data_IF_864007369850
#
_entry.id   IF_864007369850
#
_cell.length_a   1.000
_cell.length_b   1.000
_cell.length_c   1.000
_cell.angle_alpha   90.00
_cell.angle_beta   90.00
_cell.angle_gamma   90.00
#
_symmetry.space_group_name_H-M   'P 1'
#
loop_
_entity.id
_entity.type
_entity.pdbx_description
1 polymer ?
#
# COMPACT_ATOMS: atom_id res chain seq x y z
N UNK A 1 33.05 -14.99 0.40
CA UNK A 1 31.89 -13.97 0.40
C UNK A 1 30.33 -14.49 -0.03
N UNK A 2 30.35 -14.53 -1.22
CA UNK A 2 28.51 -14.81 -1.90
C UNK A 2 27.70 -15.60 -0.81
N UNK A 3 28.00 -16.74 -0.42
CA UNK A 3 27.21 -17.30 0.66
C UNK A 3 26.87 -16.96 2.22
N UNK A 4 27.65 -15.45 2.56
CA UNK A 4 27.53 -15.15 3.51
C UNK A 4 26.70 -14.36 3.33
N UNK A 5 26.56 -13.19 2.19
CA UNK A 5 25.67 -12.13 1.90
C UNK A 5 24.42 -13.13 1.70
N UNK A 6 24.77 -14.23 0.62
CA UNK A 6 23.42 -14.56 0.55
C UNK A 6 22.38 -15.17 2.15
N UNK A 7 23.14 -15.62 3.14
CA UNK A 7 22.64 -15.54 4.45
C UNK A 7 22.17 -14.86 5.07
N UNK A 8 23.19 -13.39 5.08
CA UNK A 8 22.81 -12.44 5.74
C UNK A 8 21.26 -11.81 5.25
N UNK A 9 21.28 -11.94 3.32
CA UNK A 9 19.91 -11.38 3.11
C UNK A 9 18.66 -12.30 3.25
N UNK A 10 18.87 -13.29 3.34
CA UNK A 10 18.00 -14.24 4.17
C UNK A 10 17.62 -14.43 5.47
N UNK A 11 18.22 -14.16 6.25
CA UNK A 11 18.39 -13.93 7.66
C UNK A 11 17.27 -12.25 8.09
N UNK A 12 17.58 -11.52 7.12
CA UNK A 12 17.00 -9.55 6.86
C UNK A 12 15.56 -10.32 6.37
N UNK A 13 15.12 -11.13 5.01
CA UNK A 13 13.53 -11.06 4.59
C UNK A 13 12.80 -12.01 6.13
N UNK A 14 13.70 -13.00 6.58
CA UNK A 14 13.00 -13.83 7.30
C UNK A 14 12.56 -13.03 8.85
N UNK A 15 13.23 -12.13 8.93
CA UNK A 15 13.36 -11.30 10.35
C UNK A 15 12.05 -10.12 9.92
N UNK A 16 12.05 -9.49 8.32
CA UNK A 16 11.16 -8.74 8.42
C UNK A 16 9.85 -9.39 8.24
N UNK A 17 9.75 -10.51 7.21
CA UNK A 17 8.41 -11.19 7.24
C UNK A 17 7.81 -11.54 8.49
N UNK A 18 8.83 -12.15 9.45
CA UNK A 18 8.43 -12.09 11.22
C UNK A 18 7.84 -11.12 11.46
N UNK A 19 8.05 -10.21 11.60
CA UNK A 19 7.93 -8.96 12.43
C UNK A 19 6.69 -8.45 11.88
N UNK A 20 6.59 -8.58 10.18
CA UNK A 20 4.88 -8.16 9.29
C UNK A 20 3.60 -8.83 10.19
N UNK A 21 4.43 -10.25 10.27
CA UNK A 21 3.37 -11.29 10.41
C UNK A 21 2.52 -11.10 12.16
N UNK A 22 3.59 -11.16 13.13
CA UNK A 22 3.34 -11.09 14.07
C UNK A 22 2.78 -9.79 14.46
N UNK A 23 2.50 -8.59 14.10
CA UNK A 23 2.02 -7.24 14.67
C UNK A 23 0.66 -7.38 13.90
N UNK A 24 -0.15 -6.63 14.64
CA UNK A 24 -1.55 -6.14 14.22
C UNK A 24 -1.24 -5.45 12.54
N UNK A 25 -0.27 -4.36 13.24
CA UNK A 25 0.01 -3.25 11.93
C UNK A 25 0.59 -3.58 11.01
N UNK A 26 1.28 -4.89 10.90
CA UNK A 26 2.32 -5.10 9.84
C UNK A 26 1.70 -6.07 9.31
N UNK A 27 0.33 -6.74 9.65
CA UNK A 27 -0.64 -7.67 8.97
C UNK A 27 -1.44 -6.86 8.26
N UNK A 28 -2.05 -5.65 8.85
CA UNK A 28 -3.09 -4.37 7.91
C UNK A 28 -2.15 -4.27 6.91
N UNK A 29 -1.03 -3.47 6.97
CA UNK A 29 -0.21 -3.26 5.86
C UNK A 29 0.21 -4.21 5.16
N UNK A 30 0.57 -5.65 5.57
CA UNK A 30 1.01 -6.63 4.23
C UNK A 30 -0.66 -6.76 3.07
N UNK A 31 -2.19 -6.35 3.96
CA UNK A 31 -3.18 -6.82 3.11
C UNK A 31 -3.57 -5.22 2.36
N UNK A 32 -3.05 -4.46 2.77
CA UNK A 32 -3.21 -2.76 2.35
C UNK A 32 -2.04 -2.10 2.25
N UNK A 33 -0.66 -2.61 1.23
CA UNK A 33 0.05 -1.84 1.55
C UNK A 33 0.50 -0.38 1.17
N UNK A 34 0.19 -0.02 -0.09
CA UNK A 34 -0.61 1.77 -0.15
C UNK A 34 -1.64 2.68 0.57
N UNK A 35 -2.25 1.62 1.78
CA UNK A 35 -3.07 2.65 2.12
C UNK A 35 -2.86 3.45 3.76
N UNK A 36 -1.89 2.74 4.66
CA UNK A 36 -1.49 3.12 5.23
C UNK A 36 -0.69 4.71 5.85
N UNK A 37 0.07 4.83 4.70
CA UNK A 37 0.59 6.06 3.92
C UNK A 37 -0.53 7.45 3.86
N UNK A 38 -1.99 7.17 4.16
CA UNK A 38 -2.35 7.53 3.89
C UNK A 38 -2.87 7.83 1.78
N UNK A 39 -4.03 7.82 1.44
CA UNK A 39 -4.10 7.83 -0.15
C UNK A 39 -3.52 9.33 -0.27
N UNK A 40 -2.74 9.89 -0.02
CA UNK A 40 -1.97 11.37 -0.52
C UNK A 40 -0.61 11.52 -0.53
N UNK A 41 -0.25 10.35 0.48
CA UNK A 41 1.47 9.92 0.46
C UNK A 41 1.86 8.73 -0.72
N UNK A 42 1.07 8.11 -0.78
CA UNK A 42 1.19 6.94 -1.73
C UNK A 42 1.01 7.34 -3.54
N UNK A 43 0.18 8.80 -3.22
CA UNK A 43 -0.03 9.29 -4.83
C UNK A 43 1.09 9.69 -5.17
N UNK A 44 2.27 9.44 -5.49
CA UNK A 44 3.33 9.68 -6.69
C UNK A 44 3.17 8.58 -7.80
N UNK A 45 1.94 8.03 -7.81
CA UNK A 45 1.95 7.81 -9.25
C UNK A 45 0.33 8.57 -10.34
N UNK A 46 0.84 9.13 -10.52
CA UNK A 46 -0.62 9.37 -11.74
C UNK A 46 -1.31 8.05 -12.16
N UNK A 47 -2.04 7.91 -11.75
CA UNK A 47 -2.80 6.77 -12.70
C UNK A 47 -3.75 7.28 -14.05
N UNK A 48 -2.30 7.29 -15.46
CA UNK A 48 -3.09 7.41 -16.27
C UNK A 48 -4.23 5.87 -16.80
N UNK A 49 -5.46 6.49 -16.65
CA UNK A 49 -6.19 5.89 -16.98
C UNK A 49 -7.18 4.94 -15.93
N UNK A 50 -8.02 6.10 -15.72
CA UNK A 50 -9.40 5.25 -15.43
C UNK A 50 -10.54 6.17 -15.25
N UNK A 51 -10.84 7.05 -16.12
CA UNK A 51 -11.90 7.72 -15.79
C UNK A 51 -13.21 7.29 -15.97
N UNK A 52 -14.16 7.06 -14.92
CA UNK A 52 -15.21 7.00 -14.69
C UNK A 52 -15.89 8.02 -14.77
N UNK A 53 -16.80 9.06 -15.55
CA UNK A 53 -17.72 9.95 -15.38
C UNK A 53 -18.07 9.89 -14.28
N UNK A 54 -17.59 11.03 -13.75
CA UNK A 54 -18.80 11.56 -12.54
C UNK A 54 -20.00 11.88 -13.27
N UNK A 55 -21.40 11.51 -13.15
CA UNK A 55 -22.49 12.06 -13.80
C UNK A 55 -22.85 13.15 -12.31
N UNK A 56 -23.44 14.48 -13.39
CA UNK A 56 -23.60 15.55 -12.85
C UNK A 56 -25.12 15.32 -11.91
N UNK A 57 -24.81 14.95 -10.84
CA UNK A 57 -26.30 15.09 -10.31
C UNK A 57 -27.00 16.63 -10.19
N UNK A 58 -27.99 16.20 -10.78
CA UNK A 58 -28.80 17.69 -10.57
C UNK A 58 -29.40 17.63 -9.68
N UNK A 59 -29.28 19.31 -8.49
CA UNK A 59 -29.38 18.89 -7.56
C UNK A 59 -30.93 20.25 -7.88
N UNK A 60 -32.14 20.14 -7.90
CA UNK A 60 -32.70 20.28 -7.95
C UNK A 60 -33.63 22.00 -6.90
N UNK A 61 -33.29 23.00 -6.95
CA UNK A 61 -33.41 24.35 -6.15
C UNK A 61 -35.01 23.59 -5.37
N UNK A 62 -34.80 23.97 -4.31
CA UNK A 62 -36.16 24.47 -3.81
C UNK A 62 -36.76 25.89 -3.90
N UNK A 63 -38.12 25.93 -4.53
CA UNK A 63 -38.77 27.32 -4.85
C UNK A 63 -39.15 28.04 -3.74
#
# INVERSE_FOLDING_TARGET
MRAGINALTAAFVVGVLAGLLLTPDGRAWLSNPTLMLGGQANASASAAGTAVAAAPVEVEAPV
#
